data_IF_074728656379
#
_entry.id   IF_074728656379
#
_cell.length_a   1.000
_cell.length_b   1.000
_cell.length_c   1.000
_cell.angle_alpha   90.00
_cell.angle_beta   90.00
_cell.angle_gamma   90.00
#
_symmetry.space_group_name_H-M   'P 1'
#
loop_
_entity.id
_entity.type
_entity.pdbx_description
1 polymer ?
#
# COMPACT_ATOMS: atom_id res chain seq x y z
N UNK A 1 18.54 41.16 16.22
CA UNK A 1 17.91 41.00 14.94
C UNK A 1 19.29 40.89 13.85
N UNK A 2 19.35 39.73 13.53
CA UNK A 2 20.43 39.24 12.64
C UNK A 2 19.85 38.70 11.71
N UNK A 3 20.53 39.52 10.29
CA UNK A 3 19.76 39.17 8.70
C UNK A 3 21.05 38.64 8.46
N UNK A 4 20.64 37.01 7.54
CA UNK A 4 21.36 36.61 6.78
C UNK A 4 21.48 36.86 5.43
N UNK A 5 22.24 37.35 4.98
CA UNK A 5 22.38 37.86 3.45
C UNK A 5 22.59 36.92 2.30
N UNK A 6 22.05 35.42 2.55
CA UNK A 6 21.75 34.56 1.66
C UNK A 6 20.73 34.36 0.79
N UNK A 7 19.83 34.95 0.58
CA UNK A 7 18.15 35.05 -0.09
C UNK A 7 17.89 33.57 0.47
N UNK A 8 18.25 32.55 1.35
CA UNK A 8 17.34 32.08 1.74
C UNK A 8 16.36 31.95 2.72
N UNK A 9 15.75 33.22 2.34
CA UNK A 9 14.06 33.67 3.17
C UNK A 9 13.46 32.99 2.37
N UNK A 10 13.76 32.87 0.95
CA UNK A 10 12.90 32.34 -0.23
C UNK A 10 12.77 31.01 -0.02
N UNK A 11 13.35 30.03 0.92
CA UNK A 11 12.96 28.55 1.09
C UNK A 11 12.26 28.11 2.00
N UNK A 12 11.19 29.18 2.61
CA UNK A 12 10.60 28.58 4.02
C UNK A 12 10.01 26.85 3.26
N UNK A 13 10.61 25.76 3.17
CA UNK A 13 10.12 24.39 3.44
C UNK A 13 9.11 24.56 4.61
N UNK A 14 7.89 24.35 3.94
CA UNK A 14 7.07 24.13 4.98
C UNK A 14 6.95 22.31 5.76
N UNK A 15 7.07 21.68 6.82
CA UNK A 15 6.76 20.62 7.00
C UNK A 15 5.46 19.82 6.23
N UNK A 16 6.03 18.64 5.67
CA UNK A 16 4.78 18.12 4.92
C UNK A 16 3.56 18.05 5.53
N UNK A 17 1.92 17.99 5.77
CA UNK A 17 1.09 17.43 6.25
C UNK A 17 0.98 16.20 6.25
N UNK A 18 0.70 15.09 7.44
CA UNK A 18 -0.01 13.91 6.99
C UNK A 18 -0.86 13.31 5.93
N UNK A 19 -1.69 14.30 5.62
CA UNK A 19 -2.28 13.77 3.81
C UNK A 19 -1.06 13.76 2.69
N UNK A 20 -0.56 14.91 2.80
CA UNK A 20 0.56 15.01 1.66
C UNK A 20 1.72 13.77 1.95
N UNK A 21 2.31 13.29 3.16
CA UNK A 21 2.72 12.50 3.19
C UNK A 21 1.96 10.70 2.91
N UNK A 22 0.59 11.38 2.68
CA UNK A 22 -0.38 9.82 2.70
C UNK A 22 -0.30 9.85 1.26
N UNK A 23 0.02 10.55 0.18
CA UNK A 23 -0.10 10.65 -0.99
C UNK A 23 0.99 10.36 -1.54
N UNK A 24 2.22 10.77 -0.93
CA UNK A 24 3.68 10.68 -1.40
C UNK A 24 4.05 9.12 -1.24
N UNK A 25 3.49 8.13 0.47
CA UNK A 25 3.07 7.03 0.33
C UNK A 25 2.73 6.34 -0.34
N UNK A 26 1.85 6.16 -0.35
CA UNK A 26 0.72 5.43 -1.10
C UNK A 26 1.35 4.63 -2.55
N UNK A 27 2.62 4.98 -3.05
CA UNK A 27 2.93 4.23 -4.22
C UNK A 27 3.92 3.24 -3.77
N UNK A 28 4.40 3.34 -3.00
CA UNK A 28 5.25 2.59 -2.81
C UNK A 28 4.76 1.22 -1.73
N UNK A 29 3.62 0.71 -1.11
CA UNK A 29 2.94 -0.34 -1.17
C UNK A 29 2.34 -0.84 -2.25
N UNK A 30 1.97 -0.13 -3.27
CA UNK A 30 1.22 -0.64 -4.62
C UNK A 30 2.04 -1.06 -5.57
N UNK A 31 3.31 -0.76 -5.96
CA UNK A 31 4.41 -0.95 -6.15
C UNK A 31 5.08 -2.28 -5.73
N UNK A 32 5.15 -2.74 -4.19
CA UNK A 32 5.78 -3.36 -3.78
C UNK A 32 4.73 -4.66 -3.63
N UNK A 33 3.70 -4.70 -3.09
CA UNK A 33 2.49 -5.51 -3.36
C UNK A 33 2.22 -6.37 -4.98
N UNK A 34 2.39 -5.06 -5.45
CA UNK A 34 2.03 -5.78 -7.47
C UNK A 34 2.89 -6.68 -7.72
N UNK A 35 4.21 -6.01 -6.99
CA UNK A 35 5.39 -7.41 -8.00
C UNK A 35 5.76 -8.27 -6.92
N UNK A 36 5.28 -8.22 -5.61
CA UNK A 36 5.04 -9.63 -4.34
C UNK A 36 4.34 -10.33 -5.38
N UNK A 37 3.48 -10.18 -5.68
CA UNK A 37 1.96 -10.80 -6.91
C UNK A 37 2.69 -11.35 -8.26
N UNK A 38 3.38 -10.53 -8.81
CA UNK A 38 4.09 -11.00 -9.98
C UNK A 38 5.17 -12.02 -10.08
N UNK A 39 6.04 -11.68 -9.06
CA UNK A 39 6.84 -12.53 -8.93
C UNK A 39 6.65 -14.14 -8.17
N UNK A 40 5.47 -13.68 -7.45
CA UNK A 40 4.57 -15.20 -6.92
C UNK A 40 4.13 -15.84 -8.46
N UNK A 41 3.56 -15.45 -8.90
CA UNK A 41 3.34 -15.88 -10.13
C UNK A 41 4.54 -16.35 -11.45
N UNK A 42 5.57 -15.85 -11.39
CA UNK A 42 6.12 -16.25 -12.48
C UNK A 42 7.13 -17.23 -11.09
N UNK A 43 7.34 -17.45 -10.27
CA UNK A 43 8.10 -18.43 -9.49
C UNK A 43 7.26 -19.68 -8.98
N UNK A 44 5.67 -19.65 -9.44
CA UNK A 44 4.91 -20.80 -9.96
C UNK A 44 5.11 -21.69 -10.92
N UNK A 45 5.14 -20.70 -12.02
CA UNK A 45 5.57 -21.24 -13.62
C UNK A 45 6.90 -21.63 -14.06
N UNK A 46 7.96 -21.30 -13.24
CA UNK A 46 8.99 -21.09 -13.63
C UNK A 46 9.68 -21.52 -12.02
N UNK A 47 9.85 -23.10 -12.25
CA UNK A 47 10.33 -23.66 -11.38
C UNK A 47 11.65 -23.20 -10.67
N UNK A 48 12.34 -23.09 -11.67
CA UNK A 48 13.85 -23.01 -11.58
C UNK A 48 14.36 -21.39 -11.58
N UNK A 49 13.17 -20.31 -11.05
CA UNK A 49 13.89 -19.00 -11.15
C UNK A 49 13.66 -18.45 -9.78
N UNK A 50 14.32 -19.19 -8.88
CA UNK A 50 14.51 -19.59 -7.16
C UNK A 50 14.02 -17.96 -6.58
N UNK A 51 15.08 -17.25 -7.00
CA UNK A 51 15.16 -15.58 -7.01
C UNK A 51 13.92 -14.72 -6.94
N UNK A 52 12.82 -14.99 -7.84
CA UNK A 52 11.32 -14.66 -7.39
C UNK A 52 10.56 -15.14 -6.59
N UNK A 53 10.79 -15.77 -6.13
CA UNK A 53 10.08 -16.66 -5.06
C UNK A 53 10.78 -15.87 -3.67
N UNK A 54 11.71 -15.19 -3.60
CA UNK A 54 12.89 -14.53 -2.21
C UNK A 54 12.30 -12.79 -2.41
N UNK A 55 12.46 -12.26 -3.92
CA UNK A 55 11.24 -11.51 -4.19
C UNK A 55 10.31 -10.87 -3.89
N UNK A 56 9.62 -12.19 -4.01
CA UNK A 56 7.71 -12.05 -3.70
C UNK A 56 7.39 -11.85 -2.16
N UNK A 57 8.58 -12.54 -1.66
CA UNK A 57 8.54 -12.51 0.07
C UNK A 57 8.56 -11.03 0.23
N UNK A 58 9.96 -10.63 0.18
CA UNK A 58 10.48 -9.47 1.07
C UNK A 58 9.87 -8.58 0.43
N UNK A 59 9.14 -7.68 -0.96
CA UNK A 59 8.23 -6.75 -1.17
C UNK A 59 7.22 -7.53 -0.69
N UNK A 60 6.47 -8.45 -0.34
CA UNK A 60 5.45 -8.56 0.14
C UNK A 60 5.72 -8.26 1.22
N UNK A 61 6.38 -8.25 2.45
CA UNK A 61 6.26 -8.01 4.16
C UNK A 61 6.63 -6.37 4.07
N UNK A 62 7.58 -5.64 3.26
CA UNK A 62 7.95 -4.42 2.99
C UNK A 62 6.83 -4.02 2.40
N UNK A 63 5.88 -4.14 1.35
CA UNK A 63 4.93 -4.16 1.17
C UNK A 63 3.55 -3.63 2.21
N UNK A 64 3.49 -4.55 2.69
CA UNK A 64 2.54 -5.05 3.94
C UNK A 64 2.76 -3.74 5.14
N UNK A 65 4.19 -3.59 5.37
CA UNK A 65 4.63 -2.17 6.53
C UNK A 65 4.50 -0.84 5.71
N UNK A 66 4.43 -0.84 4.51
CA UNK A 66 4.08 0.38 3.90
C UNK A 66 2.91 0.53 3.75
N UNK A 67 1.86 -0.11 3.45
CA UNK A 67 0.69 -0.12 3.24
C UNK A 67 0.01 0.01 4.82
N UNK A 68 0.20 0.08 5.81
CA UNK A 68 0.59 -0.06 7.22
C UNK A 68 0.32 1.39 7.68
N UNK A 69 1.66 2.15 6.96
CA UNK A 69 2.10 3.56 7.34
C UNK A 69 1.32 4.13 6.52
N UNK A 70 0.95 3.88 5.32
CA UNK A 70 0.42 5.01 4.67
C UNK A 70 -1.34 4.78 5.17
N UNK A 71 -1.78 3.77 5.37
CA UNK A 71 -3.05 4.02 5.95
C UNK A 71 -3.24 4.61 7.46
N UNK A 72 -2.42 4.70 7.86
CA UNK A 72 -2.39 5.22 9.35
C UNK A 72 -1.95 6.80 8.45
N UNK A 73 -1.05 7.15 7.86
CA UNK A 73 -0.99 8.87 7.46
C UNK A 73 -2.43 9.25 6.98
N UNK A 74 -2.78 8.70 6.03
CA UNK A 74 -4.23 9.14 5.92
C UNK A 74 -5.50 8.68 6.66
N UNK A 75 -5.48 8.18 7.44
CA UNK A 75 -6.48 8.16 8.93
C UNK A 75 -6.02 9.45 9.51
N UNK A 76 -5.33 9.64 10.35
CA UNK A 76 -4.48 10.65 11.07
C UNK A 76 -4.51 12.13 10.63
N UNK A 77 -4.32 11.84 9.09
CA UNK A 77 -4.60 13.05 8.24
C UNK A 77 -6.16 13.82 7.60
N UNK A 78 -6.82 12.44 7.51
CA UNK A 78 -7.81 13.25 6.99
C UNK A 78 -8.51 14.31 7.15
N UNK A 79 -8.58 15.42 6.77
CA UNK A 79 -9.24 16.79 6.79
C UNK A 79 -10.71 16.84 6.74
N UNK A 80 -11.91 15.79 6.28
CA UNK A 80 -12.71 15.90 5.99
C UNK A 80 -13.56 14.45 7.09
N UNK A 81 -13.18 14.58 8.49
CA UNK A 81 -13.24 13.67 9.19
C UNK A 81 -14.81 14.25 9.98
N UNK A 82 -15.38 13.08 10.08
CA UNK A 82 -16.88 13.64 10.76
C UNK A 82 -17.73 14.45 10.08
N UNK A 83 -16.94 14.96 8.59
CA UNK A 83 -17.92 16.19 7.79
C UNK A 83 -19.20 15.19 6.92
N UNK A 84 -19.73 15.56 6.64
CA UNK A 84 -21.08 15.43 5.98
C UNK A 84 -21.07 15.77 4.54
N UNK A 85 -21.51 15.22 3.49
CA UNK A 85 -21.36 15.48 1.76
C UNK A 85 -20.53 14.51 0.70
N UNK A 86 -20.95 14.98 -0.09
CA UNK A 86 -20.76 14.12 -1.29
C UNK A 86 -18.98 13.76 -1.44
N UNK A 87 -18.18 14.93 -0.90
CA UNK A 87 -16.93 15.09 -0.89
C UNK A 87 -16.09 13.48 0.26
N UNK A 88 -17.24 14.44 1.05
CA UNK A 88 -16.14 12.92 3.08
C UNK A 88 -16.75 11.66 2.20
N UNK A 89 -18.12 11.53 1.87
CA UNK A 89 -18.35 9.98 1.48
C UNK A 89 -17.17 9.54 0.16
N UNK A 90 -16.89 10.10 -0.80
CA UNK A 90 -16.29 9.61 -1.48
C UNK A 90 -14.27 9.28 -0.92
N UNK A 91 -14.29 10.21 -0.05
CA UNK A 91 -13.15 10.04 1.11
C UNK A 91 -13.60 8.56 2.14
N UNK A 92 -14.54 8.63 2.11
CA UNK A 92 -15.31 7.40 3.09
C UNK A 92 -14.74 5.89 2.43
N UNK A 93 -15.43 6.02 1.14
CA UNK A 93 -15.06 5.06 0.78
C UNK A 93 -14.14 4.55 0.12
N UNK A 94 -12.85 5.53 -0.20
CA UNK A 94 -11.41 5.37 -0.57
C UNK A 94 -10.85 4.34 1.18
N UNK A 95 -11.18 4.80 1.64
CA UNK A 95 -10.54 5.05 3.11
C UNK A 95 -10.91 3.35 3.48
N UNK A 96 -12.00 2.61 3.42
CA UNK A 96 -12.74 1.50 3.64
C UNK A 96 -11.55 0.50 2.73
N UNK A 97 -11.84 0.81 1.58
CA UNK A 97 -11.17 0.39 0.62
C UNK A 97 -9.45 0.25 0.94
N UNK A 98 -8.62 1.10 0.99
CA UNK A 98 -7.37 1.03 1.48
C UNK A 98 -7.18 0.09 2.90
N UNK A 99 -8.02 0.13 4.13
CA UNK A 99 -8.29 -0.50 5.42
C UNK A 99 -8.35 -2.02 4.26
N UNK A 100 -9.08 -2.49 4.09
CA UNK A 100 -9.57 -3.71 3.10
C UNK A 100 -7.87 -3.87 2.66
N UNK A 101 -7.86 -3.37 1.52
CA UNK A 101 -6.34 -3.60 0.86
C UNK A 101 -5.19 -4.53 2.27
N UNK A 102 -5.11 -3.45 2.59
CA UNK A 102 -3.86 -3.41 4.57
C UNK A 102 -4.47 -4.91 5.29
N UNK A 103 -6.22 -5.15 5.43
CA UNK A 103 -6.17 -6.95 6.08
C UNK A 103 -5.94 -7.29 5.02
N UNK A 104 -6.35 -7.56 3.76
CA UNK A 104 -5.99 -8.61 2.63
C UNK A 104 -4.89 -9.28 2.64
N UNK A 105 -3.75 -7.90 2.17
CA UNK A 105 -1.52 -8.17 2.53
C UNK A 105 -1.94 -8.50 3.61
N UNK A 106 -2.22 -8.20 4.69
CA UNK A 106 -1.48 -8.86 6.13
C UNK A 106 -1.80 -10.02 6.66
N UNK A 107 -2.81 -10.29 6.41
CA UNK A 107 -3.35 -11.78 5.94
C UNK A 107 -2.85 -12.70 5.46
N UNK A 108 -1.96 -12.35 4.15
CA UNK A 108 -1.18 -13.00 3.03
C UNK A 108 -0.18 -12.93 3.82
N UNK A 109 0.69 -11.70 4.43
CA UNK A 109 1.65 -12.01 4.85
C UNK A 109 1.41 -12.84 6.14
N UNK A 110 0.97 -13.05 6.93
CA UNK A 110 0.49 -13.65 8.48
C UNK A 110 0.65 -15.25 7.39
N UNK A 111 0.11 -15.29 6.45
CA UNK A 111 -0.31 -16.70 5.80
C UNK A 111 1.48 -17.37 5.92
N UNK A 112 2.11 -16.25 5.05
CA UNK A 112 3.76 -16.58 4.73
C UNK A 112 4.19 -16.95 5.98
N UNK A 113 4.28 -16.02 6.94
CA UNK A 113 4.79 -16.68 8.02
C UNK A 113 4.77 -17.78 8.83
N UNK A 114 3.31 -18.03 9.09
CA UNK A 114 2.53 -19.25 9.65
C UNK A 114 3.03 -20.55 8.80
N UNK A 115 3.26 -20.60 7.65
CA UNK A 115 3.42 -21.60 7.04
C UNK A 115 4.83 -21.95 6.33
N UNK A 116 5.54 -20.71 7.40
CA UNK A 116 7.24 -20.86 6.48
C UNK A 116 7.27 -21.04 5.73
N UNK A 117 6.64 -20.14 4.62
CA UNK A 117 6.76 -20.57 2.77
C UNK A 117 6.16 -21.75 2.35
N UNK A 118 5.89 -22.80 3.64
CA UNK A 118 5.33 -24.15 2.73
C UNK A 118 4.16 -24.38 2.42
N UNK A 119 3.64 -24.53 1.41
CA UNK A 119 2.31 -24.65 0.49
C UNK A 119 1.99 -25.66 0.33
N UNK A 120 0.93 -26.34 0.59
CA UNK A 120 0.60 -27.50 -0.99
C UNK A 120 -0.08 -26.96 -1.93
N UNK A 121 -0.08 -27.81 -2.84
CA UNK A 121 -1.23 -27.83 -4.39
C UNK A 121 -2.41 -27.09 -3.80
N UNK A 122 -3.46 -26.89 -2.68
CA UNK A 122 -4.53 -26.75 -3.16
C UNK A 122 -4.31 -25.23 -2.17
N UNK A 123 -3.59 -25.33 -0.89
CA UNK A 123 -2.77 -24.17 -0.50
C UNK A 123 -2.20 -22.55 -1.51
N UNK A 124 -1.48 -23.59 -2.22
CA UNK A 124 -1.36 -22.73 -3.39
C UNK A 124 -2.11 -21.49 -4.07
N UNK A 125 -3.00 -22.49 -4.28
CA UNK A 125 -4.43 -22.00 -5.42
C UNK A 125 -4.95 -20.93 -4.46
N UNK A 126 -5.57 -21.29 -3.38
CA UNK A 126 -6.20 -20.61 -2.30
C UNK A 126 -5.39 -18.76 -2.11
N UNK A 127 -3.99 -19.28 -2.05
CA UNK A 127 -3.22 -17.78 -1.52
C UNK A 127 -2.88 -17.41 -2.98
N UNK A 128 -3.23 -17.88 -4.15
CA UNK A 128 -2.69 -17.35 -5.42
C UNK A 128 -4.15 -16.49 -5.45
N UNK A 129 -5.32 -17.13 -5.31
CA UNK A 129 -6.66 -16.18 -5.15
C UNK A 129 -7.10 -14.84 -4.65
N UNK A 130 -6.15 -15.20 -3.66
CA UNK A 130 -6.26 -14.30 -2.21
C UNK A 130 -5.22 -12.82 -2.59
N UNK A 131 -4.50 -13.27 -3.29
CA UNK A 131 -3.18 -12.67 -3.65
C UNK A 131 -3.91 -11.62 -5.10
N UNK A 132 -4.59 -11.93 -5.79
CA UNK A 132 -5.43 -11.17 -6.67
C UNK A 132 -6.55 -10.68 -6.15
N UNK A 133 -7.58 -11.14 -5.29
CA UNK A 133 -8.60 -10.51 -4.77
C UNK A 133 -7.77 -9.25 -3.95
N UNK A 134 -6.70 -9.36 -3.30
CA UNK A 134 -5.68 -8.15 -3.16
C UNK A 134 -5.26 -6.96 -4.43
N UNK A 135 -5.26 -7.57 -5.45
CA UNK A 135 -4.18 -6.67 -6.38
C UNK A 135 -5.53 -5.78 -7.04
N UNK A 136 -6.92 -6.84 -6.99
CA UNK A 136 -8.04 -6.09 -7.51
C UNK A 136 -8.60 -4.91 -6.37
N UNK A 137 -8.82 -5.46 -5.42
CA UNK A 137 -8.48 -4.20 -4.18
C UNK A 137 -8.13 -2.95 -4.24
N UNK A 138 -6.59 -3.21 -4.37
CA UNK A 138 -5.66 -2.30 -4.29
C UNK A 138 -5.77 -1.27 -5.09
N UNK A 139 -6.32 -1.95 -6.38
CA UNK A 139 -5.91 -1.01 -7.60
C UNK A 139 -7.67 -0.59 -7.90
N UNK A 140 -8.75 -0.69 -7.38
CA UNK A 140 -9.53 -0.18 -6.77
C UNK A 140 -9.41 1.43 -6.04
N UNK A 141 -8.71 0.89 -4.43
CA UNK A 141 -8.45 1.78 -3.65
C UNK A 141 -7.40 3.19 -4.87
N UNK A 142 -6.46 2.80 -5.24
CA UNK A 142 -5.81 3.92 -6.41
C UNK A 142 -6.59 4.46 -7.44
N UNK A 143 -7.71 3.86 -7.91
CA UNK A 143 -8.13 4.63 -8.90
C UNK A 143 -9.64 5.44 -8.01
N UNK A 144 -10.16 5.23 -6.94
CA UNK A 144 -11.13 5.96 -6.37
C UNK A 144 -9.78 6.81 -5.41
N UNK A 145 -8.62 6.64 -5.06
CA UNK A 145 -7.59 7.92 -4.73
C UNK A 145 -7.09 8.95 -5.40
N UNK A 146 -7.56 9.07 -6.54
CA UNK A 146 -7.29 9.33 -8.03
C UNK A 146 -7.94 10.40 -8.27
N UNK A 147 -9.36 10.33 -7.92
CA UNK A 147 -10.67 10.58 -7.88
C UNK A 147 -10.84 11.96 -6.74
N UNK A 148 -9.79 11.87 -5.71
CA UNK A 148 -10.41 12.92 -4.50
C UNK A 148 -9.51 13.66 -4.76
N UNK A 149 -8.01 13.91 -5.70
CA UNK A 149 -6.98 14.63 -6.04
C UNK A 149 -7.04 15.19 -7.14
N UNK A 150 -7.96 15.11 -8.06
CA UNK A 150 -8.50 15.80 -9.69
C UNK A 150 -9.49 16.23 -9.52
#
# INVERSE_FOLDING_TARGET
MFALPLGLDRFTFELPTLIELHQASVHFPIGLLLTSVFCDAVGGIWKKAAGFRTTAYWTHMLGTVAAAVSVGLGWFGNPVRGQEGKFAQMVAVHQWWGIASLVVFALLAWWRLARREKRGSAESVSYAALSLLGVAIISITGYLGAHLGG
#
